data_IF_675863067858
#
_entry.id   IF_675863067858
#
_cell.length_a   1.000
_cell.length_b   1.000
_cell.length_c   1.000
_cell.angle_alpha   90.00
_cell.angle_beta   90.00
_cell.angle_gamma   90.00
#
_symmetry.space_group_name_H-M   'P 1'
#
loop_
_entity.id
_entity.type
_entity.pdbx_description
1 polymer ?
#
# COMPACT_ATOMS: atom_id res chain seq x y z
N UNK A 1 -10.76 14.98 -7.99
CA UNK A 1 -11.78 14.33 -7.38
C UNK A 1 -12.49 14.06 -6.27
N UNK A 2 -13.57 14.11 -6.29
CA UNK A 2 -14.87 14.45 -5.24
C UNK A 2 -14.49 13.48 -4.49
N UNK A 3 -14.74 13.60 -2.84
CA UNK A 3 -14.87 12.09 -1.62
C UNK A 3 -15.83 10.59 -1.79
N UNK A 4 -15.42 9.85 -2.98
CA UNK A 4 -16.53 8.62 -3.13
C UNK A 4 -16.56 7.74 -1.88
N UNK A 5 -17.76 8.34 -1.12
CA UNK A 5 -17.90 7.62 -0.13
C UNK A 5 -18.39 6.17 -0.81
N UNK A 6 -17.49 4.75 -0.14
CA UNK A 6 -18.27 3.69 -0.56
C UNK A 6 -19.30 3.53 -0.02
N UNK A 7 -19.78 2.41 -0.94
CA UNK A 7 -21.29 1.85 -0.23
C UNK A 7 -21.33 1.52 0.82
N UNK A 8 -22.45 0.95 1.53
CA UNK A 8 -22.57 0.14 2.64
C UNK A 8 -21.99 -1.21 2.20
N UNK A 9 -22.63 -2.51 1.42
CA UNK A 9 -21.63 -3.14 0.70
C UNK A 9 -20.25 -3.24 0.39
N UNK A 10 -19.83 -2.26 0.01
CA UNK A 10 -18.83 -2.13 -0.42
C UNK A 10 -17.91 -1.79 0.72
N UNK A 11 -17.70 -0.74 1.47
CA UNK A 11 -17.27 -0.46 3.01
C UNK A 11 -16.59 -1.43 3.97
N UNK A 12 -18.13 -2.91 3.77
CA UNK A 12 -17.49 -3.78 4.52
C UNK A 12 -15.84 -4.79 4.40
N UNK A 13 -15.36 -4.17 2.61
CA UNK A 13 -14.23 -4.85 2.57
C UNK A 13 -13.12 -3.63 2.45
N UNK A 14 -13.31 -2.77 2.89
CA UNK A 14 -12.90 -1.40 2.81
C UNK A 14 -11.43 -1.83 3.78
N UNK A 15 -10.51 -2.74 4.65
CA UNK A 15 -9.86 -2.68 5.65
C UNK A 15 -9.42 -3.88 4.72
N UNK A 16 -9.56 -4.85 4.61
CA UNK A 16 -9.17 -5.82 3.48
C UNK A 16 -8.37 -5.14 2.44
N UNK A 17 -9.10 -5.02 1.50
CA UNK A 17 -8.27 -4.01 0.64
C UNK A 17 -7.45 -2.62 1.15
N UNK A 18 -7.16 -1.84 1.94
CA UNK A 18 -6.55 -0.76 2.14
C UNK A 18 -4.83 -1.73 2.44
N UNK A 19 -5.10 -3.01 3.41
CA UNK A 19 -4.33 -3.72 4.20
C UNK A 19 -3.45 -4.61 3.13
N UNK A 20 -4.23 -5.07 1.81
CA UNK A 20 -3.64 -5.41 0.35
C UNK A 20 -2.81 -4.31 -0.03
N UNK A 21 -3.38 -3.37 -0.88
CA UNK A 21 -2.22 -2.52 -1.17
C UNK A 21 -1.23 -1.75 -0.21
N UNK A 22 -1.94 -1.78 1.10
CA UNK A 22 -0.50 -1.34 1.61
C UNK A 22 0.83 -2.56 1.56
N UNK A 23 0.22 -3.72 1.84
CA UNK A 23 1.31 -5.07 1.72
C UNK A 23 2.11 -4.68 0.32
N UNK A 24 1.29 -4.76 -0.43
CA UNK A 24 1.84 -4.76 -2.11
C UNK A 24 3.13 -3.48 -1.86
N UNK A 25 2.90 -2.14 -1.31
CA UNK A 25 3.49 -1.62 -1.90
C UNK A 25 4.49 -1.27 -0.35
N UNK A 26 4.86 -1.99 0.84
CA UNK A 26 6.07 -2.50 1.72
C UNK A 26 6.62 -3.20 0.85
N UNK A 27 6.51 -4.54 0.32
CA UNK A 27 7.13 -5.30 -0.79
C UNK A 27 7.93 -4.55 -1.57
N UNK A 28 7.22 -3.97 -2.50
CA UNK A 28 7.83 -3.10 -3.40
C UNK A 28 9.10 -2.25 -3.02
N UNK A 29 8.85 -1.61 -1.94
CA UNK A 29 10.16 -0.35 -1.55
C UNK A 29 11.35 -1.15 -0.61
N UNK A 30 10.36 -2.79 0.10
CA UNK A 30 11.31 -3.09 0.61
C UNK A 30 12.95 -3.55 -0.78
N UNK A 31 11.66 -4.07 -1.63
CA UNK A 31 12.49 -4.85 -2.52
C UNK A 31 13.42 -3.58 -3.34
N UNK A 32 12.92 -2.41 -3.40
CA UNK A 32 13.95 -1.22 -4.26
C UNK A 32 14.87 -0.98 -3.41
N UNK A 33 14.77 -1.10 -2.16
CA UNK A 33 16.06 -0.90 -1.06
C UNK A 33 16.70 -1.83 -1.12
N UNK A 34 16.25 -3.14 -1.36
CA UNK A 34 17.53 -4.01 -1.06
C UNK A 34 17.76 -4.68 -2.43
N UNK A 35 17.57 -4.34 -3.53
CA UNK A 35 17.69 -4.90 -4.74
C UNK A 35 18.10 -3.69 -5.85
N UNK A 36 18.34 -4.29 -6.83
CA UNK A 36 18.82 -3.41 -8.49
C UNK A 36 17.13 -3.10 -8.96
N UNK A 37 16.53 -4.01 -8.64
CA UNK A 37 15.24 -3.58 -8.95
C UNK A 37 14.45 -2.84 -8.98
N UNK A 38 13.61 -2.08 -9.72
CA UNK A 38 12.72 -0.73 -9.96
C UNK A 38 11.10 -1.07 -10.38
N UNK A 39 10.55 -0.60 -9.61
CA UNK A 39 8.83 -0.64 -10.32
C UNK A 39 8.16 0.84 -10.96
N UNK A 40 8.83 1.42 -11.95
CA UNK A 40 9.45 2.45 -12.54
C UNK A 40 7.40 3.18 -12.82
N UNK A 41 6.75 2.10 -13.60
CA UNK A 41 5.58 2.26 -13.79
C UNK A 41 4.51 1.70 -13.68
N UNK A 42 3.23 2.46 -13.49
CA UNK A 42 2.17 1.92 -12.64
C UNK A 42 1.81 0.48 -13.01
N UNK A 43 1.90 -0.11 -14.69
CA UNK A 43 2.01 -1.28 -14.63
C UNK A 43 2.56 -1.80 -14.01
N UNK A 44 3.79 -1.74 -13.57
CA UNK A 44 4.82 -2.72 -12.75
C UNK A 44 4.67 -2.65 -11.27
N UNK A 45 3.56 -1.57 -10.77
CA UNK A 45 3.33 -2.39 -9.89
C UNK A 45 2.14 -2.59 -9.75
N UNK A 46 1.10 -2.60 -10.84
CA UNK A 46 -0.14 -3.54 -10.59
C UNK A 46 -0.03 -5.19 -10.89
N UNK A 47 1.24 -5.38 -11.77
CA UNK A 47 1.62 -6.69 -11.48
C UNK A 47 1.66 -7.27 -10.49
N UNK A 48 2.58 -6.87 -9.50
CA UNK A 48 2.93 -7.42 -7.92
C UNK A 48 1.63 -8.21 -7.93
N UNK A 49 0.42 -7.57 -8.41
CA UNK A 49 -0.76 -8.40 -7.51
C UNK A 49 -1.25 -8.94 -8.84
N UNK A 50 -1.13 -8.49 -10.07
CA UNK A 50 -2.42 -8.98 -11.21
C UNK A 50 -1.64 -10.16 -11.61
N UNK A 51 -0.11 -10.37 -11.82
CA UNK A 51 0.74 -11.53 -12.19
C UNK A 51 0.59 -11.32 -13.92
N UNK A 52 0.74 -10.06 -14.02
CA UNK A 52 0.25 -9.39 -15.50
C UNK A 52 -0.54 -9.96 -16.61
N UNK A 53 -2.04 -10.62 -15.65
CA UNK A 53 -3.25 -10.73 -16.18
C UNK A 53 -4.23 -9.52 -16.01
N UNK A 54 -5.12 -9.00 -17.25
CA UNK A 54 -5.74 -7.68 -17.08
C UNK A 54 -6.95 -7.74 -15.66
N UNK A 55 -7.18 -9.12 -15.57
CA UNK A 55 -8.24 -9.33 -14.62
C UNK A 55 -7.70 -10.29 -13.85
N UNK A 56 -8.26 -10.61 -11.95
CA UNK A 56 -7.58 -11.09 -10.82
C UNK A 56 -8.61 -11.10 -9.91
N UNK A 57 -8.93 -12.16 -9.26
CA UNK A 57 -9.57 -12.09 -7.86
C UNK A 57 -8.84 -11.99 -6.63
N UNK A 58 -9.25 -11.37 -6.04
CA UNK A 58 -8.51 -11.00 -4.26
C UNK A 58 -7.90 -12.16 -4.48
N UNK A 59 -7.96 -13.76 -4.04
CA UNK A 59 -7.62 -14.79 -3.51
C UNK A 59 -6.59 -14.64 -4.67
N UNK A 60 -6.69 -14.71 -5.70
CA UNK A 60 -5.21 -14.80 -6.83
C UNK A 60 -4.64 -13.30 -6.41
N UNK A 61 -4.84 -12.48 -6.25
CA UNK A 61 -3.81 -11.49 -6.53
C UNK A 61 -3.16 -11.66 -4.77
N UNK A 62 -3.74 -11.79 -3.47
CA UNK A 62 -2.98 -12.39 -2.03
C UNK A 62 -1.87 -13.69 -2.79
N UNK A 63 -2.40 -14.60 -3.39
CA UNK A 63 -1.73 -15.58 -4.09
C UNK A 63 -0.21 -15.00 -4.88
N UNK A 64 -0.19 -14.14 -5.61
CA UNK A 64 0.41 -13.69 -6.59
C UNK A 64 1.63 -12.67 -5.43
N UNK A 65 1.09 -11.78 -5.04
CA UNK A 65 1.80 -11.29 -3.71
C UNK A 65 2.92 -11.73 -3.01
N UNK A 66 2.31 -13.42 -2.23
CA UNK A 66 2.53 -13.83 -1.49
C UNK A 66 4.25 -14.59 -2.62
N UNK A 67 3.84 -15.18 -3.35
CA UNK A 67 4.75 -15.69 -4.22
C UNK A 67 5.73 -14.49 -5.13
N UNK A 68 5.41 -13.73 -5.21
CA UNK A 68 6.48 -12.67 -5.46
C UNK A 68 7.28 -12.00 -4.53
N UNK A 69 6.82 -11.76 -3.11
CA UNK A 69 7.65 -11.58 -2.02
C UNK A 69 8.30 -12.72 -1.51
N UNK A 70 8.17 -14.24 -1.76
CA UNK A 70 9.19 -15.19 -1.50
C UNK A 70 10.05 -15.10 -2.59
N UNK A 71 10.08 -15.11 -3.10
CA UNK A 71 11.23 -15.18 -4.72
C UNK A 71 12.18 -14.22 -4.77
N UNK A 72 11.31 -12.64 -3.16
CA UNK A 72 12.54 -11.67 -3.57
C UNK A 72 13.44 -10.69 -1.92
N UNK A 73 12.36 -11.25 -1.25
CA UNK A 73 12.57 -10.88 0.30
C UNK A 73 12.97 -12.38 1.13
N UNK A 74 14.06 -12.27 1.32
CA UNK A 74 15.02 -13.35 2.09
C UNK A 74 15.49 -13.39 3.77
N UNK A 75 15.61 -12.12 4.33
CA UNK A 75 15.63 -11.52 5.48
C UNK A 75 14.89 -10.93 6.50
N UNK A 76 13.44 -10.72 5.90
CA UNK A 76 12.45 -10.14 6.67
C UNK A 76 11.07 -10.95 6.96
N UNK A 77 10.75 -11.55 7.11
CA UNK A 77 9.83 -12.72 7.75
C UNK A 77 8.34 -11.99 8.63
N UNK A 78 8.47 -10.83 8.41
CA UNK A 78 7.62 -9.88 9.47
C UNK A 78 6.45 -9.74 8.12
N UNK A 79 7.02 -9.16 6.96
CA UNK A 79 6.29 -8.37 6.03
C UNK A 79 6.07 -9.97 5.24
N UNK A 80 6.51 -11.53 5.19
CA UNK A 80 5.84 -12.04 4.65
C UNK A 80 4.66 -13.10 5.25
N UNK A 81 4.78 -13.12 6.96
CA UNK A 81 3.82 -13.20 8.01
C UNK A 81 2.50 -12.29 7.84
N UNK A 82 2.66 -10.85 7.63
CA UNK A 82 1.62 -10.36 7.65
C UNK A 82 0.80 -10.47 5.85
N UNK A 83 1.62 -10.79 4.88
CA UNK A 83 0.91 -11.13 3.75
C UNK A 83 0.11 -12.46 4.15
N UNK A 84 0.40 -13.52 4.53
CA UNK A 84 0.02 -15.02 4.54
C UNK A 84 -0.58 -14.81 6.13
N UNK A 85 -1.40 -13.72 6.78
CA UNK A 85 -2.11 -13.52 7.95
C UNK A 85 -3.18 -12.95 7.10
N UNK A 86 -2.94 -11.97 6.05
CA UNK A 86 -4.15 -11.21 4.82
C UNK A 86 -4.69 -12.03 3.84
N UNK A 87 -4.07 -13.18 3.81
CA UNK A 87 -4.82 -14.25 2.64
C UNK A 87 -5.59 -15.26 3.34
N UNK A 88 -5.27 -15.54 4.79
CA UNK A 88 -6.02 -16.18 5.54
C UNK A 88 -7.69 -15.52 5.92
N UNK A 89 -7.16 -13.67 5.90
CA UNK A 89 -8.22 -13.20 6.18
C UNK A 89 -9.57 -13.27 4.55
N UNK A 90 -8.54 -12.99 3.55
CA UNK A 90 -9.29 -12.98 2.60
C UNK A 90 -9.77 -14.48 2.04
N UNK A 91 -8.96 -15.25 2.13
CA UNK A 91 -9.34 -16.89 1.59
C UNK A 91 -10.76 -17.10 2.68
N UNK A 92 -10.70 -16.66 3.96
CA UNK A 92 -12.41 -17.00 4.64
C UNK A 92 -13.34 -15.83 4.88
N UNK A 93 -13.28 -14.69 3.65
CA UNK A 93 -14.08 -13.61 3.39
C UNK A 93 -14.74 -13.60 1.69
N UNK A 94 -16.11 -12.79 1.83
CA UNK A 94 -16.93 -13.08 0.62
C UNK A 94 -15.97 -12.23 -0.81
N UNK A 95 -15.12 -11.46 -0.08
CA UNK A 95 -14.28 -10.62 -1.36
C UNK A 95 -13.26 -11.74 -2.13
N UNK A 96 -13.20 -12.90 -1.53
CA UNK A 96 -12.08 -13.56 -2.37
C UNK A 96 -12.50 -14.23 -3.81
N UNK A 97 -13.48 -14.01 -4.32
CA UNK A 97 -13.75 -14.52 -5.48
C UNK A 97 -14.14 -13.14 -6.55
N UNK A 98 -14.65 -12.09 -5.64
CA UNK A 98 -14.81 -11.24 -6.84
C UNK A 98 -13.45 -10.22 -7.57
N UNK A 99 -13.39 -9.80 -8.55
CA UNK A 99 -12.62 -9.46 -9.44
C UNK A 99 -12.20 -7.84 -9.56
N UNK A 100 -10.96 -7.63 -9.75
CA UNK A 100 -10.18 -6.02 -10.02
C UNK A 100 -9.57 -6.24 -10.85
N UNK A 101 -9.13 -5.07 -11.47
CA UNK A 101 -8.63 -5.21 -13.00
C UNK A 101 -9.38 -4.87 -14.09
N UNK A 102 -8.97 -4.72 -15.38
CA UNK A 102 -9.44 -4.71 -16.63
C UNK A 102 -10.57 -5.59 -16.48
N UNK A 103 -12.15 -4.59 -16.68
CA UNK A 103 -13.25 -4.80 -17.57
C UNK A 103 -14.16 -5.97 -16.25
N UNK A 104 -14.08 -5.41 -15.04
CA UNK A 104 -14.91 -5.96 -13.99
C UNK A 104 -16.38 -5.55 -14.36
N UNK A 105 -16.89 -6.79 -14.29
CA UNK A 105 -18.80 -7.12 -14.30
C UNK A 105 -19.69 -6.83 -13.70
N UNK A 106 -19.50 -6.30 -12.51
CA UNK A 106 -20.60 -5.80 -11.38
C UNK A 106 -20.42 -4.67 -11.12
N UNK A 107 -20.82 -3.63 -10.48
CA UNK A 107 -21.65 -2.33 -9.54
C UNK A 107 -20.51 -2.54 -8.71
N UNK A 108 -20.60 -3.47 -7.65
CA UNK A 108 -19.87 -3.40 -6.55
C UNK A 108 -18.16 -3.77 -6.90
N UNK A 109 -17.95 -4.73 -7.70
CA UNK A 109 -16.32 -5.10 -8.17
C UNK A 109 -15.94 -3.87 -8.97
N UNK A 110 -16.61 -2.59 -9.36
CA UNK A 110 -16.04 -1.26 -9.91
C UNK A 110 -15.78 -0.70 -8.66
N UNK A 111 -16.86 -0.48 -7.76
CA UNK A 111 -16.55 0.26 -6.96
C UNK A 111 -15.45 -0.08 -5.84
N UNK A 112 -15.33 -1.52 -5.78
CA UNK A 112 -14.11 -1.91 -4.96
C UNK A 112 -12.72 -1.73 -5.75
N UNK A 113 -12.55 -1.74 -7.46
CA UNK A 113 -11.80 -1.55 -7.85
C UNK A 113 -11.35 -0.11 -8.25
N UNK A 114 -11.97 0.90 -8.31
CA UNK A 114 -11.90 2.43 -8.12
C UNK A 114 -11.29 2.24 -6.37
N UNK A 115 -11.59 1.93 -5.47
CA UNK A 115 -11.01 1.83 -4.54
C UNK A 115 -9.65 1.53 -4.04
N UNK A 116 -9.40 -0.02 -4.65
CA UNK A 116 -7.86 -0.31 -5.19
C UNK A 116 -7.25 0.70 -5.67
N UNK A 117 -7.44 1.78 -6.85
CA UNK A 117 -7.08 2.63 -7.28
C UNK A 117 -6.40 3.95 -6.51
N UNK A 118 -7.91 4.36 -6.17
CA UNK A 118 -7.45 5.32 -4.78
C UNK A 118 -6.15 5.45 -4.05
N UNK A 119 -6.61 3.59 -2.78
CA UNK A 119 -5.36 3.26 -2.19
C UNK A 119 -4.45 3.25 -2.89
N UNK A 120 -4.18 2.69 -4.05
CA UNK A 120 -2.70 2.66 -5.03
C UNK A 120 -2.13 4.24 -4.90
N UNK A 121 -2.92 5.67 -5.49
CA UNK A 121 -2.53 6.72 -5.82
C UNK A 121 -2.51 7.56 -4.21
N UNK A 122 -2.84 7.35 -3.32
CA UNK A 122 -2.80 7.11 -1.98
C UNK A 122 -1.33 6.83 -1.21
N UNK A 123 -0.48 5.73 -1.57
CA UNK A 123 0.26 5.41 -1.37
C UNK A 123 1.60 5.79 -2.33
N UNK A 124 1.17 6.37 -3.20
CA UNK A 124 2.21 7.19 -4.22
C UNK A 124 2.68 8.63 -3.87
N UNK A 125 1.55 9.43 -4.08
CA UNK A 125 1.42 10.88 -3.81
C UNK A 125 2.15 11.15 -2.72
N UNK A 126 1.80 10.61 -1.27
CA UNK A 126 1.81 11.18 -0.11
C UNK A 126 2.98 11.17 0.37
N UNK A 127 4.28 10.83 -0.82
CA UNK A 127 5.78 11.02 -0.38
C UNK A 127 6.43 12.21 0.12
N UNK A 128 7.00 12.25 1.14
CA UNK A 128 7.66 13.99 0.98
C UNK A 128 8.96 13.77 1.17
N UNK A 129 9.71 14.68 1.34
CA UNK A 129 11.47 14.39 2.14
C UNK A 129 11.10 14.40 3.35
N UNK A 130 12.89 13.22 4.17
CA UNK A 130 12.67 13.88 5.74
C UNK A 130 12.38 15.16 5.84
N UNK A 131 13.52 16.47 5.62
CA UNK A 131 13.20 17.45 5.84
C UNK A 131 11.44 17.92 6.11
N UNK A 132 11.01 17.87 4.98
CA UNK A 132 9.55 18.30 4.63
C UNK A 132 8.65 17.84 5.81
N UNK A 133 8.93 16.13 6.05
CA UNK A 133 8.11 15.32 7.45
C UNK A 133 8.33 16.15 8.16
N UNK A 134 9.75 16.12 8.84
CA UNK A 134 9.91 16.92 9.95
C UNK A 134 9.12 17.85 10.44
N UNK A 135 9.58 18.81 9.40
CA UNK A 135 9.01 20.24 9.76
C UNK A 135 7.17 19.81 9.63
N UNK A 136 6.53 19.42 9.11
CA UNK A 136 5.02 18.96 8.83
C UNK A 136 4.61 18.73 10.31
N UNK A 137 5.41 17.54 11.00
CA UNK A 137 5.02 16.53 11.66
C UNK A 137 5.68 16.68 13.23
N UNK A 138 6.55 17.62 13.14
CA UNK A 138 7.47 18.52 14.26
C UNK A 138 8.20 17.51 15.07
N UNK A 139 8.91 16.44 14.22
CA UNK A 139 9.64 15.33 14.68
C UNK A 139 10.96 15.61 13.85
N UNK A 140 12.49 15.31 14.87
CA UNK A 140 13.02 15.52 14.69
C UNK A 140 13.77 15.18 13.02
N UNK A 141 14.43 15.38 11.86
CA UNK A 141 14.89 14.59 10.81
C UNK A 141 15.72 13.31 11.12
N UNK A 142 16.67 13.51 12.30
CA UNK A 142 17.71 12.21 12.78
C UNK A 142 16.42 11.22 13.16
N UNK A 143 15.41 11.57 13.63
CA UNK A 143 14.63 10.49 14.42
C UNK A 143 13.84 9.41 12.95
N UNK A 144 13.38 10.58 11.86
CA UNK A 144 12.72 9.70 11.11
C UNK A 144 13.54 9.22 10.08
N UNK A 145 15.18 9.36 10.15
CA UNK A 145 16.03 8.93 9.37
C UNK A 145 16.22 7.60 9.63
N UNK A 146 16.38 7.58 11.05
CA UNK A 146 16.41 6.25 12.39
C UNK A 146 15.29 5.60 11.87
N UNK A 147 14.76 5.54 12.13
CA UNK A 147 13.20 4.80 11.64
C UNK A 147 13.38 4.44 10.29
N UNK A 148 13.66 5.46 9.39
CA UNK A 148 13.68 4.59 8.19
C UNK A 148 14.72 3.35 8.08
N UNK A 149 16.12 3.60 8.31
CA UNK A 149 17.41 2.84 8.44
C UNK A 149 16.66 1.52 8.93
N UNK A 150 16.43 1.58 10.47
CA UNK A 150 15.89 0.65 11.40
C UNK A 150 14.55 -0.66 10.92
N UNK A 151 14.41 0.23 9.32
CA UNK A 151 12.98 -0.40 9.12
C UNK A 151 11.37 -0.47 9.91
N UNK A 152 11.38 0.79 10.69
CA UNK A 152 10.40 1.09 11.24
C UNK A 152 9.23 1.56 10.37
N UNK A 153 9.69 2.22 9.42
CA UNK A 153 8.93 2.85 8.69
C UNK A 153 9.30 2.29 7.29
N UNK A 154 8.46 1.43 6.12
CA UNK A 154 8.60 0.34 5.41
C UNK A 154 8.33 1.53 3.64
N UNK A 155 7.14 2.15 3.80
CA UNK A 155 6.91 2.82 2.73
C UNK A 155 7.64 3.87 2.57
N UNK A 156 9.02 4.03 2.46
CA UNK A 156 10.23 5.01 1.98
C UNK A 156 10.55 4.72 1.08
N UNK A 157 11.39 5.90 0.03
CA UNK A 157 12.09 5.45 -1.37
C UNK A 157 13.32 6.22 -1.12
N UNK A 158 14.45 5.67 -1.53
CA UNK A 158 15.69 5.98 -1.26
C UNK A 158 16.02 6.97 -3.03
N UNK A 159 16.28 8.23 -2.73
CA UNK A 159 16.47 8.52 -3.96
C UNK A 159 18.02 9.67 -4.13
N UNK A 160 18.82 9.13 -4.69
CA UNK A 160 20.43 9.40 -4.40
C UNK A 160 20.92 9.29 -3.51
N UNK A 161 21.27 10.37 -3.03
CA UNK A 161 21.46 10.35 -1.72
C UNK A 161 20.63 10.57 0.16
N UNK A 162 19.19 11.36 -1.25
CA UNK A 162 18.52 11.40 0.09
C UNK A 162 16.94 10.23 0.44
N UNK A 163 16.20 10.28 1.40
CA UNK A 163 15.45 9.57 1.14
C UNK A 163 13.75 9.88 1.38
N UNK A 164 12.50 9.81 1.25
CA UNK A 164 11.88 9.81 1.16
C UNK A 164 10.54 8.95 1.67
N UNK A 165 9.90 9.53 2.58
CA UNK A 165 8.66 8.45 3.64
C UNK A 165 7.30 9.19 3.07
N UNK A 166 6.58 8.05 3.30
CA UNK A 166 5.39 8.16 3.29
C UNK A 166 4.45 9.03 4.55
N UNK A 167 4.43 10.52 4.13
CA UNK A 167 3.79 11.59 5.79
C UNK A 167 2.61 10.50 6.27
N UNK A 168 1.77 9.86 5.68
CA UNK A 168 0.74 9.40 6.86
C UNK A 168 1.13 8.16 7.12
N UNK A 169 2.15 7.30 6.87
CA UNK A 169 2.96 6.29 7.90
C UNK A 169 3.72 7.14 8.95
N UNK A 170 4.24 7.81 8.71
CA UNK A 170 4.72 8.68 9.96
C UNK A 170 4.16 9.22 10.81
N UNK A 171 2.84 9.97 10.12
CA UNK A 171 1.66 10.16 11.41
C UNK A 171 1.30 8.92 12.38
N UNK A 172 0.57 7.63 11.19
CA UNK A 172 0.20 6.54 11.96
C UNK A 172 1.94 6.08 12.93
N UNK A 173 2.66 6.22 12.67
CA UNK A 173 3.51 5.30 13.71
C UNK A 173 3.84 6.08 15.00
N UNK A 174 4.26 7.89 14.76
CA UNK A 174 3.82 8.44 15.71
C UNK A 174 2.80 8.90 16.09
N UNK A 175 1.56 8.33 16.10
CA UNK A 175 0.03 8.58 16.76
C UNK A 175 -0.19 10.01 16.45
N UNK A 176 0.23 10.74 15.41
CA UNK A 176 -0.02 12.19 15.20
C UNK A 176 -1.59 12.39 14.39
N UNK A 177 -2.44 12.84 14.99
CA UNK A 177 -3.68 12.96 14.26
C UNK A 177 -3.33 13.46 12.81
N UNK A 178 -4.43 12.82 11.63
CA UNK A 178 -4.61 13.82 10.58
C UNK A 178 -5.29 14.58 10.62
N UNK A 179 -4.86 16.25 10.42
CA UNK A 179 -5.93 17.51 10.65
C UNK A 179 -6.27 18.06 8.90
N UNK A 180 -5.96 18.10 8.20
CA UNK A 180 -5.90 18.49 6.75
C UNK A 180 -7.01 17.97 6.36
N UNK A 181 -8.88 18.30 6.67
CA UNK A 181 -10.27 17.81 6.19
C UNK A 181 -10.14 17.40 4.82
N UNK A 182 -9.31 18.69 3.83
CA UNK A 182 -9.63 18.79 2.69
C UNK A 182 -8.59 18.18 1.79
N UNK A 183 -7.95 16.89 2.49
CA UNK A 183 -6.90 16.10 1.49
C UNK A 183 -8.20 15.63 0.74
N UNK A 184 -7.97 15.18 -0.55
CA UNK A 184 -9.00 13.89 -1.19
C UNK A 184 -8.39 12.56 -0.60
N UNK A 185 -7.84 12.03 0.03
CA UNK A 185 -7.33 11.39 1.06
C UNK A 185 -7.27 10.97 2.67
N UNK A 186 -8.21 12.13 3.14
CA UNK A 186 -8.31 12.37 4.46
C UNK A 186 -9.04 11.13 5.20
N UNK A 187 -9.98 10.47 4.57
CA UNK A 187 -10.38 9.25 4.98
C UNK A 187 -9.84 7.82 4.52
N UNK A 188 -8.32 7.86 4.06
CA UNK A 188 -7.65 6.75 3.67
C UNK A 188 -6.77 6.77 4.95
N UNK A 189 -6.71 6.08 5.97
CA UNK A 189 -5.67 5.77 7.19
C UNK A 189 -4.57 4.95 6.64
N UNK A 190 -3.42 4.81 7.93
CA UNK A 190 -2.94 3.93 7.20
C UNK A 190 -3.70 2.67 8.69
#
# INVERSE_FOLDING_TARGET
MGRAKLSSEASKYERIIADLVRLQFIVIRYIERNSNIKYRTHRDLENVLTGGVPTVTYSKAIDNLLKHSRMRIHDNDDIINNIVELKDKIDNSEIKDLHFGMAVSSGLENELDQYVLRRTFFMITSMVTIKDASELLDIPEITIKQACQQERLLNTEKIGRGWRVHLPECRAYWKIPYTDEKDIYYDLKY
#
